data_IF_530212374271
#
_entry.id   IF_530212374271
#
_cell.length_a   1.000
_cell.length_b   1.000
_cell.length_c   1.000
_cell.angle_alpha   90.00
_cell.angle_beta   90.00
_cell.angle_gamma   90.00
#
_symmetry.space_group_name_H-M   'P 1'
#
loop_
_entity.id
_entity.type
_entity.pdbx_description
1 polymer ?
#
# COMPACT_ATOMS: atom_id res chain seq x y z
N UNK A 1 -10.07 -11.80 -15.97
CA UNK A 1 -9.32 -11.25 -14.93
C UNK A 1 -10.15 -11.15 -13.81
N UNK A 2 -9.61 -11.60 -12.54
CA UNK A 2 -9.56 -11.38 -11.32
C UNK A 2 -9.80 -10.12 -11.23
N UNK A 3 -11.02 -9.75 -10.54
CA UNK A 3 -11.09 -8.68 -10.08
C UNK A 3 -10.44 -8.17 -9.03
N UNK A 4 -9.80 -6.74 -8.83
CA UNK A 4 -8.92 -6.44 -7.91
C UNK A 4 -9.84 -5.96 -7.12
N UNK A 5 -10.34 -6.57 -6.29
CA UNK A 5 -11.50 -5.78 -5.22
C UNK A 5 -10.54 -5.02 -4.08
N UNK A 6 -10.86 -3.37 -4.49
CA UNK A 6 -10.72 -2.62 -3.82
C UNK A 6 -11.74 -2.17 -2.89
N UNK A 7 -11.31 -1.83 -1.47
CA UNK A 7 -12.34 -1.01 -0.85
C UNK A 7 -11.75 -0.07 -0.13
N UNK A 8 -12.78 1.30 -0.24
CA UNK A 8 -11.97 2.47 0.41
C UNK A 8 -11.93 2.43 1.90
N UNK A 9 -10.88 2.98 2.67
CA UNK A 9 -10.58 3.25 4.13
C UNK A 9 -10.55 4.67 4.21
N UNK A 10 -11.78 5.51 4.86
CA UNK A 10 -11.41 6.86 5.62
C UNK A 10 -10.79 6.77 7.15
N UNK A 11 -9.81 7.64 6.93
CA UNK A 11 -9.39 7.85 8.54
C UNK A 11 -9.19 9.11 8.69
N UNK A 12 -9.33 9.72 9.98
CA UNK A 12 -9.43 10.87 10.53
C UNK A 12 -7.77 10.38 11.54
N UNK A 13 -6.99 12.08 10.86
CA UNK A 13 -5.05 11.71 11.47
C UNK A 13 -5.14 13.60 11.79
N UNK A 14 -4.58 13.73 12.59
CA UNK A 14 -3.69 15.36 12.77
C UNK A 14 -2.84 15.60 11.42
N UNK A 15 -2.80 16.49 11.02
CA UNK A 15 -2.79 17.43 10.05
C UNK A 15 -0.85 17.22 10.14
N UNK A 16 -0.35 17.06 10.50
CA UNK A 16 1.15 16.99 11.43
C UNK A 16 1.47 15.18 10.69
N UNK A 17 0.68 14.60 10.89
CA UNK A 17 0.92 13.20 10.87
C UNK A 17 0.66 13.08 9.15
N UNK A 18 -0.33 13.53 8.71
CA UNK A 18 -0.43 13.88 7.21
C UNK A 18 0.99 13.88 6.35
N UNK A 19 1.80 15.13 7.01
CA UNK A 19 2.86 15.77 5.92
C UNK A 19 3.87 15.05 6.12
N UNK A 20 4.19 14.30 7.72
CA UNK A 20 5.24 13.21 7.71
C UNK A 20 5.00 12.37 6.84
N UNK A 21 4.15 11.39 6.51
CA UNK A 21 3.99 10.41 6.27
C UNK A 21 3.70 10.90 4.35
N UNK A 22 3.42 12.14 4.04
CA UNK A 22 4.07 12.77 2.90
C UNK A 22 4.94 12.61 2.36
N UNK A 23 6.04 13.47 3.31
CA UNK A 23 7.62 13.06 3.11
C UNK A 23 7.99 12.08 2.91
N UNK A 24 7.86 10.64 3.38
CA UNK A 24 8.10 9.83 3.67
C UNK A 24 7.60 8.83 2.07
N UNK A 25 6.40 8.81 1.64
CA UNK A 25 5.80 8.27 0.54
C UNK A 25 6.73 9.15 -0.75
N UNK A 26 6.54 10.55 -0.46
CA UNK A 26 7.64 10.72 -1.66
C UNK A 26 9.48 10.07 -1.67
N UNK A 27 9.75 10.10 -0.63
CA UNK A 27 11.43 9.68 -0.43
C UNK A 27 11.11 8.23 -1.07
N UNK A 28 10.56 7.43 -0.89
CA UNK A 28 10.18 6.35 -1.63
C UNK A 28 9.35 5.65 -2.73
N UNK A 29 9.37 6.86 -3.86
CA UNK A 29 8.54 7.34 -4.83
C UNK A 29 6.78 6.51 -4.70
N UNK A 30 6.56 6.14 -4.04
CA UNK A 30 4.71 5.86 -3.70
C UNK A 30 3.87 6.87 -3.30
N UNK A 31 2.64 6.41 -3.71
CA UNK A 31 1.42 6.93 -3.36
C UNK A 31 1.65 6.71 -1.87
N UNK A 32 0.46 7.78 -1.10
CA UNK A 32 0.45 7.84 -0.04
C UNK A 32 -1.10 6.31 0.71
N UNK A 33 -1.43 6.23 -0.57
CA UNK A 33 -2.44 5.34 -0.29
C UNK A 33 -1.50 3.75 -0.05
N UNK A 34 -0.33 3.68 -0.85
CA UNK A 34 0.29 2.09 -1.16
C UNK A 34 1.65 2.60 0.02
N UNK A 35 2.03 3.48 0.93
CA UNK A 35 2.43 3.73 2.07
C UNK A 35 1.79 3.31 3.21
N UNK A 36 0.65 4.18 3.59
CA UNK A 36 -0.42 3.31 4.44
C UNK A 36 -0.73 1.47 4.45
N UNK A 37 -0.96 1.34 3.19
CA UNK A 37 -0.86 -0.22 2.97
C UNK A 37 0.27 -0.93 3.14
N UNK A 38 1.59 -0.52 3.36
CA UNK A 38 2.94 -1.06 3.63
C UNK A 38 2.58 -0.91 5.50
N UNK A 39 2.23 0.10 5.80
CA UNK A 39 2.23 0.50 7.42
C UNK A 39 1.14 -0.39 7.76
N UNK A 40 0.18 -0.70 7.19
CA UNK A 40 -0.98 -1.92 7.84
C UNK A 40 -0.55 -2.97 7.91
N UNK A 41 -0.09 -3.73 6.36
CA UNK A 41 0.40 -5.02 6.63
C UNK A 41 1.69 -5.19 7.25
N UNK A 42 2.45 -4.34 7.77
CA UNK A 42 3.89 -4.77 8.61
C UNK A 42 3.30 -4.41 10.12
N UNK A 43 2.54 -3.68 10.50
CA UNK A 43 1.54 -3.96 11.85
C UNK A 43 0.90 -4.72 12.02
N UNK A 44 -0.13 -5.48 11.18
CA UNK A 44 -0.60 -6.79 10.84
C UNK A 44 0.45 -8.17 10.79
N UNK A 45 1.35 -7.78 10.47
CA UNK A 45 2.41 -8.92 10.73
C UNK A 45 3.10 -8.97 11.82
N UNK A 46 3.14 -8.07 12.27
CA UNK A 46 4.19 -7.74 13.73
C UNK A 46 3.04 -8.31 14.96
N UNK A 47 1.86 -8.18 14.82
CA UNK A 47 0.72 -8.32 15.78
C UNK A 47 0.41 -10.41 15.43
N UNK A 48 0.59 -10.97 14.66
CA UNK A 48 0.28 -12.34 14.18
C UNK A 48 -0.87 -12.25 13.51
N UNK A 49 -1.19 -11.03 12.66
CA UNK A 49 -2.39 -11.26 11.45
C UNK A 49 -2.19 -11.08 10.31
N UNK A 50 -0.77 -11.63 9.59
CA UNK A 50 -0.59 -11.10 8.17
C UNK A 50 -1.26 -11.00 7.26
N UNK A 51 -1.48 -10.13 6.56
CA UNK A 51 -2.42 -10.17 5.14
C UNK A 51 -1.88 -10.51 3.75
N UNK A 52 -2.34 -11.92 3.48
CA UNK A 52 -1.78 -12.58 2.29
C UNK A 52 -2.52 -11.73 1.20
N UNK A 53 -2.24 -11.18 0.56
CA UNK A 53 -2.38 -10.29 -0.87
C UNK A 53 -1.38 -9.97 -1.51
N UNK A 54 -0.79 -10.69 -2.66
CA UNK A 54 -0.05 -10.44 -3.86
C UNK A 54 -0.47 -9.22 -4.21
N UNK A 55 -0.50 -8.28 -4.20
CA UNK A 55 -0.66 -7.19 -5.59
C UNK A 55 0.28 -7.68 -6.92
N UNK A 56 -0.47 -8.29 -7.94
CA UNK A 56 0.10 -8.70 -8.90
C UNK A 56 0.84 -7.18 -9.45
N UNK A 57 2.21 -6.87 -8.63
CA UNK A 57 3.20 -6.73 -9.42
C UNK A 57 3.39 -6.81 -11.15
N UNK A 58 2.56 -5.71 -11.96
CA UNK A 58 2.54 -6.12 -13.27
C UNK A 58 4.07 -6.24 -13.67
N UNK A 59 4.12 -7.83 -14.07
CA UNK A 59 5.67 -7.98 -14.65
C UNK A 59 5.18 -9.38 -15.63
N UNK A 60 4.65 -8.52 -16.60
CA UNK A 60 4.47 -9.31 -17.74
C UNK A 60 4.83 -8.25 -18.65
N UNK A 61 6.22 -7.98 -18.89
CA UNK A 61 6.85 -7.35 -20.29
C UNK A 61 6.41 -8.38 -21.78
N UNK A 62 5.23 -8.06 -22.06
CA UNK A 62 4.51 -8.75 -23.00
C UNK A 62 5.90 -8.45 -24.35
N UNK A 63 6.55 -8.62 -25.00
CA UNK A 63 7.38 -9.44 -25.84
C UNK A 63 8.20 -10.67 -26.10
N UNK A 64 7.42 -11.86 -26.05
CA UNK A 64 8.17 -13.05 -26.66
C UNK A 64 7.26 -13.40 -26.94
N UNK A 65 7.16 -13.54 -28.62
CA UNK A 65 6.43 -14.48 -29.72
C UNK A 65 6.45 -15.31 -29.34
#
# INVERSE_FOLDING_TARGET
MPETKTTTLTVRIQPAVKEGLRTIAEQERRSLANMIEVLIREYCARHGAPIDGKQSTAQDPAWQN
#
